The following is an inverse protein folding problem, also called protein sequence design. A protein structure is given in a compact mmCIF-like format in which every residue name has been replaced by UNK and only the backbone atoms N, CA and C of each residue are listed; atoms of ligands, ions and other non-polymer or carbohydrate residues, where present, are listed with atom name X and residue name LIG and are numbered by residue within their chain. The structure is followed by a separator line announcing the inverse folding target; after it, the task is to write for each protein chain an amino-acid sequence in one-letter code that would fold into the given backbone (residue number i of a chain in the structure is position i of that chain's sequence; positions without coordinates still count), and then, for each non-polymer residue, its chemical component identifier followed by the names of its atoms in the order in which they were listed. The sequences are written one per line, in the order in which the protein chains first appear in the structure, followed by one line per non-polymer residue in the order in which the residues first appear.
data_IF_698684576522
#
_entry.id   IF_698684576522
#
_cell.length_a   1.000
_cell.length_b   1.000
_cell.length_c   1.000
_cell.angle_alpha   90.00
_cell.angle_beta   90.00
_cell.angle_gamma   90.00
#
_symmetry.space_group_name_H-M   'P 1'
#
loop_
_entity.id
_entity.type
_entity.pdbx_description
1 polymer ?
#
# COMPACT_ATOMS: atom_id res chain seq x y z
N UNK A 1 12.47 -10.63 8.90
CA UNK A 1 12.91 -9.62 7.90
C UNK A 1 12.08 -8.51 6.97
N UNK A 2 10.49 -9.34 6.81
CA UNK A 2 9.79 -8.60 5.23
C UNK A 2 9.13 -7.17 5.79
N UNK A 3 8.85 -7.74 7.21
CA UNK A 3 7.79 -6.41 7.82
C UNK A 3 8.14 -4.84 7.46
N UNK A 4 9.89 -4.42 7.83
CA UNK A 4 10.04 -3.23 8.20
C UNK A 4 9.62 -1.66 7.25
N UNK A 5 9.33 -2.18 6.59
CA UNK A 5 8.28 -1.07 5.32
C UNK A 5 6.99 -1.01 4.86
N UNK A 6 5.99 -1.57 5.91
CA UNK A 6 5.20 -1.21 5.65
C UNK A 6 4.52 0.01 6.51
N UNK A 7 3.62 1.03 5.65
CA UNK A 7 3.38 2.32 6.31
C UNK A 7 1.69 2.75 6.12
N UNK A 8 0.97 2.30 7.26
CA UNK A 8 -0.27 2.64 7.41
C UNK A 8 -0.45 4.55 6.65
N UNK A 9 0.09 5.39 6.69
CA UNK A 9 0.02 6.40 6.85
C UNK A 9 1.21 7.55 5.71
N UNK A 10 0.99 8.25 4.90
CA UNK A 10 2.10 8.90 4.44
C UNK A 10 2.78 9.80 5.58
N UNK A 11 2.18 10.33 6.32
CA UNK A 11 2.76 11.03 7.87
C UNK A 11 3.89 9.79 8.39
N UNK A 12 3.63 8.67 8.31
CA UNK A 12 4.05 7.77 9.06
C UNK A 12 5.73 7.90 8.75
N UNK A 13 5.34 7.71 7.00
CA UNK A 13 6.76 6.89 6.32
C UNK A 13 7.53 8.24 6.18
N UNK A 14 7.26 9.73 5.69
CA UNK A 14 7.80 10.71 5.70
C UNK A 14 8.72 10.88 7.15
N UNK A 15 8.14 10.71 8.38
CA UNK A 15 8.22 10.52 10.00
C UNK A 15 9.61 9.58 9.83
N UNK A 16 9.37 8.46 9.25
CA UNK A 16 10.28 7.50 9.10
C UNK A 16 11.96 8.07 8.54
N UNK A 17 11.52 8.81 7.33
CA UNK A 17 12.35 9.13 6.09
C UNK A 17 13.13 10.92 7.50
N UNK A 18 12.60 11.46 8.23
CA UNK A 18 13.21 12.09 8.58
C UNK A 18 13.80 11.56 9.84
N UNK A 19 13.67 10.77 10.55
CA UNK A 19 14.57 10.19 11.30
C UNK A 19 15.65 9.29 11.12
N UNK A 20 15.83 9.37 9.39
CA UNK A 20 16.98 8.29 9.07
C UNK A 20 16.62 6.96 8.82
N UNK A 21 15.54 6.38 9.04
CA UNK A 21 15.43 5.44 9.05
C UNK A 21 15.08 4.44 7.74
N UNK A 22 14.63 5.60 6.88
CA UNK A 22 14.60 4.35 5.44
C UNK A 22 15.07 6.02 4.31
N UNK A 23 15.79 5.48 3.35
CA UNK A 23 16.40 6.95 2.18
C UNK A 23 15.02 7.27 1.55
N UNK A 24 15.25 8.12 0.59
CA UNK A 24 14.35 8.34 -0.36
C UNK A 24 14.05 7.60 -1.05
N UNK A 25 14.80 6.68 -1.80
CA UNK A 25 14.47 6.03 -2.83
C UNK A 25 14.04 4.29 -2.60
N UNK A 26 14.05 5.00 -0.88
CA UNK A 26 13.90 3.06 -0.44
C UNK A 26 12.69 2.63 -0.59
N UNK A 27 12.11 1.64 -1.71
CA UNK A 27 10.86 0.92 -1.70
C UNK A 27 9.79 0.81 -0.44
N UNK A 28 8.75 0.87 -0.04
CA UNK A 28 8.28 1.03 0.86
C UNK A 28 6.54 0.45 0.76
N UNK A 29 5.88 -0.26 1.24
CA UNK A 29 4.69 -0.38 1.09
C UNK A 29 3.69 0.65 1.76
N UNK A 30 2.92 1.04 0.92
CA UNK A 30 1.84 2.31 1.92
C UNK A 30 0.37 1.48 1.56
N UNK A 31 -0.19 1.75 2.46
CA UNK A 31 -1.32 1.32 2.39
C UNK A 31 -2.14 3.15 1.77
N UNK A 32 -3.21 2.34 1.35
CA UNK A 32 -4.21 3.14 0.17
C UNK A 32 -5.70 3.06 0.57
N UNK A 33 -6.29 4.40 0.08
CA UNK A 33 -7.17 4.29 0.68
C UNK A 33 -8.38 3.24 -0.13
N UNK A 34 -9.61 2.98 0.33
CA UNK A 34 -10.72 2.29 -0.68
C UNK A 34 -11.41 2.61 -0.98
N UNK A 35 -11.29 3.40 -2.21
CA UNK A 35 -12.56 3.79 -2.57
C UNK A 35 -13.09 3.21 -4.04
N UNK A 36 -14.65 2.86 -4.21
CA UNK A 36 -15.50 1.83 -5.41
C UNK A 36 -14.80 1.94 -6.26
N UNK A 37 -14.15 3.11 -6.99
CA UNK A 37 -13.31 3.06 -8.51
C UNK A 37 -12.04 2.21 -8.13
N UNK A 38 -12.12 2.06 -7.71
CA UNK A 38 -10.14 1.46 -6.95
C UNK A 38 -10.50 -0.26 -7.05
N UNK A 39 -11.71 0.00 -6.35
CA UNK A 39 -12.33 -1.79 -5.92
C UNK A 39 -12.37 -2.76 -7.09
N UNK A 40 -13.66 -1.89 -8.19
CA UNK A 40 -13.95 -2.02 -9.58
C UNK A 40 -13.06 -2.56 -10.52
N UNK A 41 -11.71 -1.30 -10.30
CA UNK A 41 -10.49 -1.66 -11.39
C UNK A 41 -9.68 -3.04 -10.72
N UNK A 42 -9.26 -3.47 -9.54
CA UNK A 42 -8.46 -4.68 -9.07
C UNK A 42 -9.19 -5.77 -9.42
N UNK A 43 -10.73 -5.66 -9.30
CA UNK A 43 -11.76 -6.67 -9.35
C UNK A 43 -11.39 -7.34 -11.07
N UNK A 44 -11.24 -6.98 -11.75
CA UNK A 44 -10.97 -7.08 -12.89
C UNK A 44 -9.28 -7.76 -13.67
N UNK A 45 -8.76 -7.57 -12.71
CA UNK A 45 -7.11 -7.82 -12.76
C UNK A 45 -6.88 -9.35 -11.97
N UNK A 46 -6.13 -10.04 -12.59
CA UNK A 46 -5.93 -11.32 -12.20
C UNK A 46 -4.51 -11.41 -11.18
N UNK A 47 -4.55 -11.92 -9.75
CA UNK A 47 -3.14 -11.55 -9.50
C UNK A 47 -1.67 -12.64 -9.34
N UNK A 48 -0.62 -12.36 -9.74
CA UNK A 48 0.73 -12.81 -9.78
C UNK A 48 0.35 -14.53 -9.37
N UNK A 49 0.31 -13.53 -7.92
CA UNK A 49 0.59 -14.52 -6.62
C UNK A 49 -0.73 -14.46 -5.78
N UNK A 50 -1.35 -15.51 -4.62
CA UNK A 50 -1.85 -15.79 -3.81
C UNK A 50 -1.59 -16.41 -2.66
N UNK A 51 -1.35 -15.27 -1.57
CA UNK A 51 -0.74 -16.17 -0.16
C UNK A 51 -1.86 -15.99 1.21
N UNK A 52 -2.22 -17.45 1.66
CA UNK A 52 -3.07 -17.83 2.44
C UNK A 52 -2.47 -17.60 4.17
N UNK A 53 -3.25 -17.13 4.73
CA UNK A 53 -3.06 -17.19 5.90
C UNK A 53 -3.96 -17.90 6.74
N UNK A 54 -3.31 -18.29 8.31
CA UNK A 54 -4.19 -19.20 8.68
C UNK A 54 -5.56 -18.38 9.94
N UNK A 55 -5.55 -17.11 9.65
CA UNK A 55 -6.25 -16.26 10.27
C UNK A 55 -7.39 -16.19 9.42
N UNK A 56 -7.86 -16.83 8.63
CA UNK A 56 -8.80 -16.44 7.75
C UNK A 56 -8.77 -15.30 6.90
N UNK A 57 -7.30 -14.31 6.48
CA UNK A 57 -7.02 -13.61 5.44
C UNK A 57 -6.22 -14.41 4.48
N UNK A 58 -6.17 -13.64 3.36
CA UNK A 58 -5.01 -13.64 2.06
C UNK A 58 -4.87 -12.53 1.84
N UNK A 59 -3.63 -12.90 1.10
CA UNK A 59 -2.70 -11.74 0.40
C UNK A 59 -2.70 -11.88 -1.17
N UNK A 60 -3.58 -10.74 -1.74
CA UNK A 60 -3.63 -11.30 -3.69
C UNK A 60 -2.32 -10.23 -4.26
N UNK A 61 -1.12 -10.82 -4.27
CA UNK A 61 -0.30 -9.77 -5.00
C UNK A 61 -0.12 -9.98 -6.68
N UNK A 62 0.00 -8.61 -6.92
CA UNK A 62 -0.09 -8.04 -7.91
C UNK A 62 1.65 -7.28 -8.26
N UNK A 63 1.65 -7.12 -9.77
CA UNK A 63 3.25 -6.03 -9.92
C UNK A 63 3.36 -4.93 -8.95
N UNK A 64 2.65 -4.22 -8.76
CA UNK A 64 2.75 -3.22 -8.20
C UNK A 64 1.74 -2.56 -6.91
N UNK A 65 1.33 -3.26 -6.38
CA UNK A 65 -0.08 -3.55 -5.37
C UNK A 65 -0.16 -4.90 -4.59
N UNK A 66 -0.29 -4.82 -3.48
CA UNK A 66 -0.64 -6.09 -2.72
C UNK A 66 -2.27 -5.78 -2.22
N UNK A 67 -3.25 -7.09 -2.25
CA UNK A 67 -4.17 -6.67 -1.93
C UNK A 67 -4.47 -7.29 -0.47
N UNK A 68 -5.05 -7.33 0.56
CA UNK A 68 -5.70 -8.05 1.92
C UNK A 68 -6.99 -8.15 1.55
N UNK A 69 -7.22 -9.56 1.78
CA UNK A 69 -8.97 -9.90 1.62
C UNK A 69 -8.98 -10.59 2.85
N UNK A 70 -10.72 -10.60 3.07
CA UNK A 70 -10.44 -12.04 4.23
C UNK A 70 -11.47 -13.00 3.38
N UNK A 71 -11.48 -14.32 4.07
CA UNK A 71 -12.06 -15.52 3.74
C UNK A 71 -13.34 -15.25 2.82
N UNK A 72 -13.89 -14.54 3.29
CA UNK A 72 -15.72 -13.68 2.77
C UNK A 72 -15.40 -12.75 1.94
N UNK A 73 -14.24 -12.89 0.94
CA UNK A 73 -13.99 -12.14 -0.08
C UNK A 73 -14.09 -10.98 -0.10
N UNK A 74 -13.90 -9.95 0.83
CA UNK A 74 -14.19 -8.66 1.44
C UNK A 74 -13.17 -8.35 1.54
N UNK A 75 -12.45 -6.87 0.77
CA UNK A 75 -11.22 -6.03 0.76
C UNK A 75 -11.12 -5.38 1.73
N UNK A 76 -10.00 -5.66 2.71
CA UNK A 76 -9.67 -5.02 4.18
C UNK A 76 -9.02 -3.48 3.63
N UNK A 77 -7.73 -4.25 3.36
CA UNK A 77 -6.78 -2.80 2.76
C UNK A 77 -5.95 -3.14 1.55
N UNK A 78 -5.60 -2.13 0.98
CA UNK A 78 -4.33 -2.40 -0.24
C UNK A 78 -3.31 -1.55 0.29
N UNK A 79 -2.16 -2.19 -0.46
CA UNK A 79 -1.26 -1.18 -0.62
C UNK A 79 -0.56 -1.46 -1.55
N UNK A 80 0.02 -0.16 -1.65
CA UNK A 80 0.88 0.55 -3.35
C UNK A 80 2.31 0.19 -3.02
N UNK A 81 3.24 -0.35 -3.83
CA UNK A 81 4.57 -0.08 -3.83
C UNK A 81 4.98 1.30 -3.95
N UNK A 82 6.00 1.86 -3.15
CA UNK A 82 5.81 3.33 -3.49
C UNK A 82 7.55 3.86 -3.22
N UNK A 83 7.49 4.86 -3.04
CA UNK A 83 9.15 5.54 -2.64
C UNK A 83 8.75 6.69 -1.30
N UNK A 84 9.50 7.06 -0.85
CA UNK A 84 9.14 8.35 0.07
C UNK A 84 9.13 9.38 -1.03
N UNK A 85 9.80 9.57 -2.09
CA UNK A 85 10.05 11.00 -3.26
C UNK A 85 8.74 11.07 -3.75
N UNK A 86 8.05 9.64 -3.95
CA UNK A 86 6.65 9.82 -4.48
C UNK A 86 5.52 9.96 -3.60
N UNK A 87 6.07 9.76 -2.25
CA UNK A 87 4.98 10.28 -1.37
C UNK A 87 4.71 11.65 -1.10
N UNK A 88 6.01 12.44 -0.89
CA UNK A 88 5.95 13.76 -0.44
C UNK A 88 5.50 14.35 -2.18
N UNK A 89 5.88 14.05 -2.86
CA UNK A 89 5.31 14.59 -4.40
C UNK A 89 4.11 15.09 -4.69
N UNK A 90 3.32 13.47 -4.09
CA UNK A 90 2.00 13.82 -4.27
C UNK A 90 1.24 14.68 -3.10
N UNK A 91 1.76 14.69 -2.07
CA UNK A 91 1.17 15.53 -1.18
C UNK A 91 1.39 16.69 -0.94
N UNK A 92 2.77 16.88 -1.80
CA UNK A 92 2.21 18.59 -2.23
C UNK A 92 1.13 19.03 -2.84
N UNK A 93 0.81 18.26 -3.72
CA UNK A 93 0.11 18.25 -5.08
C UNK A 93 -1.36 18.49 -4.07
N UNK A 94 -1.67 17.28 -3.30
CA UNK A 94 -2.94 17.45 -2.59
C UNK A 94 -3.07 18.85 -1.48
N UNK A 95 -2.19 19.11 -0.91
CA UNK A 95 -2.09 20.36 -0.25
C UNK A 95 -2.05 22.15 -1.15
N UNK A 96 -1.23 21.96 -2.74
CA UNK A 96 -1.81 23.24 -3.43
C UNK A 96 -3.40 22.74 -3.79
N UNK A 97 -3.96 21.60 -3.77
CA UNK A 97 -5.06 21.63 -4.65
C UNK A 97 -6.60 22.03 -3.28
N UNK A 98 -6.25 21.93 -2.12
CA UNK A 98 -6.79 22.38 -1.01
C UNK A 98 -6.96 24.04 -0.99
#
# INVERSE_FOLDING_TARGET
ERERTLFCSSYDALGAYRQKGIDLYSTLWLRWRLDQRVIASINREVPIEVQYESLGTYHEIYDHYRVVRSVKKGMLCIYIRTTVGHISFYREIEEAVQ
#
